data_IF_558324576804
#
_entry.id   IF_558324576804
#
_cell.length_a   1.000
_cell.length_b   1.000
_cell.length_c   1.000
_cell.angle_alpha   90.00
_cell.angle_beta   90.00
_cell.angle_gamma   90.00
#
_symmetry.space_group_name_H-M   'P 1'
#
loop_
_entity.id
_entity.type
_entity.pdbx_description
1 polymer ?
#
# COMPACT_ATOMS: atom_id res chain seq x y z
N UNK A 1 14.79 -0.70 -29.65
CA UNK A 1 13.52 -0.48 -29.31
C UNK A 1 13.37 -1.80 -28.62
N UNK A 2 12.90 -1.46 -27.46
CA UNK A 2 12.50 -2.96 -26.28
C UNK A 2 10.88 -3.14 -26.78
N UNK A 3 11.00 -4.01 -27.09
CA UNK A 3 9.81 -4.93 -27.28
C UNK A 3 8.53 -5.01 -26.16
N UNK A 4 9.37 -5.43 -25.08
CA UNK A 4 8.67 -5.62 -23.99
C UNK A 4 9.07 -4.35 -22.79
N UNK A 5 8.40 -3.40 -22.55
CA UNK A 5 8.72 -2.20 -21.42
C UNK A 5 7.17 -2.06 -20.44
N UNK A 6 6.74 -2.47 -19.44
CA UNK A 6 5.62 -2.03 -18.66
C UNK A 6 5.44 -2.42 -17.53
N UNK A 7 4.61 -1.78 -16.63
CA UNK A 7 4.74 -1.51 -15.17
C UNK A 7 4.46 -2.37 -14.52
N UNK A 8 3.75 -3.14 -13.54
CA UNK A 8 3.18 -3.79 -12.51
C UNK A 8 2.84 -3.29 -11.38
N UNK A 9 1.33 -2.96 -11.44
CA UNK A 9 0.96 -2.23 -10.18
C UNK A 9 -0.30 -3.13 -9.71
N UNK A 10 -0.31 -2.85 -7.81
CA UNK A 10 -0.79 -3.81 -7.32
C UNK A 10 -1.49 -2.93 -6.05
N UNK A 11 -2.70 -2.86 -5.53
CA UNK A 11 -3.50 -2.70 -4.39
C UNK A 11 -3.07 -3.50 -3.67
N UNK A 12 -2.84 -2.98 -1.94
CA UNK A 12 -3.09 -4.07 -0.94
C UNK A 12 -3.62 -3.17 0.43
N UNK A 13 -3.84 -4.16 1.40
CA UNK A 13 -4.62 -3.44 2.59
C UNK A 13 -3.90 -3.79 3.67
N UNK A 14 -4.41 -4.04 4.85
CA UNK A 14 -3.67 -4.29 6.23
C UNK A 14 -3.74 -5.90 6.12
N UNK A 15 -5.00 -6.51 5.24
CA UNK A 15 -4.99 -7.78 5.41
C UNK A 15 -3.57 -8.36 4.44
N UNK A 16 -3.48 -7.94 3.89
CA UNK A 16 -2.40 -8.37 3.06
C UNK A 16 -1.06 -8.34 3.40
N UNK A 17 -1.33 -7.39 4.32
CA UNK A 17 0.53 -6.96 4.57
C UNK A 17 0.32 -7.36 6.75
N UNK A 18 -0.24 -8.35 6.85
CA UNK A 18 -0.66 -8.97 7.99
C UNK A 18 0.18 -10.54 7.68
N UNK A 19 -0.44 -11.07 6.20
CA UNK A 19 -0.34 -12.18 6.15
C UNK A 19 1.33 -12.58 5.57
N UNK A 20 1.45 -13.69 6.13
CA UNK A 20 3.04 -14.20 6.14
C UNK A 20 3.99 -14.00 4.56
N UNK A 21 2.76 -14.58 3.76
CA UNK A 21 3.10 -14.63 2.10
C UNK A 21 3.70 -13.62 1.64
N UNK A 22 2.98 -12.12 2.47
CA UNK A 22 3.71 -10.47 1.92
C UNK A 22 5.21 -11.02 2.41
N UNK A 23 5.86 -11.09 3.53
CA UNK A 23 7.14 -10.45 3.44
C UNK A 23 7.85 -12.10 2.58
N UNK A 24 7.74 -13.26 2.31
CA UNK A 24 8.44 -13.81 1.19
C UNK A 24 8.29 -13.29 -0.41
N UNK A 25 7.29 -13.27 -0.63
CA UNK A 25 7.36 -12.05 -2.08
C UNK A 25 8.09 -10.74 -1.96
N UNK A 26 7.55 -9.90 -0.76
CA UNK A 26 8.11 -8.59 -0.66
C UNK A 26 9.76 -8.59 -0.56
N UNK A 27 9.97 -9.82 0.31
CA UNK A 27 11.53 -10.24 0.46
C UNK A 27 12.27 -10.54 -0.97
N UNK A 28 12.01 -11.54 -1.87
CA UNK A 28 12.51 -11.76 -3.56
C UNK A 28 12.47 -10.90 -4.07
N UNK A 29 11.54 -9.82 -3.99
CA UNK A 29 10.95 -8.92 -5.14
C UNK A 29 12.33 -7.63 -5.45
N UNK A 30 12.71 -7.48 -3.56
CA UNK A 30 13.58 -6.25 -3.05
C UNK A 30 14.94 -7.32 -3.92
N UNK A 31 15.48 -8.47 -3.48
CA UNK A 31 16.09 -9.26 -3.78
C UNK A 31 16.59 -9.37 -5.32
N UNK A 32 15.37 -9.39 -5.99
CA UNK A 32 15.76 -9.34 -7.65
C UNK A 32 15.67 -7.74 -8.10
N UNK A 33 15.12 -6.88 -7.51
CA UNK A 33 15.42 -5.50 -7.47
C UNK A 33 14.42 -4.84 -8.70
N UNK A 34 12.93 -5.66 -8.61
CA UNK A 34 12.28 -5.48 -9.48
C UNK A 34 11.47 -4.35 -9.98
N UNK A 35 11.97 -3.31 -10.23
CA UNK A 35 11.95 -1.34 -10.32
C UNK A 35 10.65 -1.29 -10.72
N UNK A 36 10.36 -1.99 -11.79
CA UNK A 36 8.95 -2.08 -12.57
C UNK A 36 7.69 -2.27 -11.60
N UNK A 37 7.79 -2.87 -10.30
CA UNK A 37 6.90 -3.44 -9.17
C UNK A 37 6.56 -1.93 -8.59
N UNK A 38 5.10 -1.30 -8.60
CA UNK A 38 4.89 -0.70 -7.77
C UNK A 38 3.26 -1.27 -6.80
N UNK A 39 3.61 -1.33 -5.57
CA UNK A 39 2.83 -1.43 -4.34
C UNK A 39 2.30 -0.06 -4.12
N UNK A 40 0.50 -0.18 -3.94
CA UNK A 40 -0.03 0.71 -3.29
C UNK A 40 -0.80 0.01 -2.22
N UNK A 41 -0.70 0.36 -0.89
CA UNK A 41 -1.05 -0.01 0.65
C UNK A 41 -2.19 1.39 0.85
N UNK A 42 -3.04 0.63 0.88
CA UNK A 42 -4.59 0.93 1.58
C UNK A 42 -4.24 1.05 2.96
N UNK A 43 -3.49 1.98 3.65
CA UNK A 43 -3.20 2.32 5.11
C UNK A 43 -4.27 3.41 5.55
N UNK A 44 -5.76 2.87 5.95
CA UNK A 44 -6.92 2.70 6.22
C UNK A 44 -6.81 2.49 7.86
N UNK A 45 -6.39 1.76 8.34
CA UNK A 45 -6.11 1.68 10.22
C UNK A 45 -6.93 1.02 10.49
N UNK A 46 -8.19 0.02 9.62
CA UNK A 46 -9.60 -0.59 9.85
C UNK A 46 -9.15 -1.30 9.31
N UNK A 47 -9.56 -3.15 10.10
CA UNK A 47 -9.74 -4.48 9.27
C UNK A 47 -10.98 -4.68 9.76
N UNK A 48 -11.61 -5.90 9.49
CA UNK A 48 -12.72 -6.54 9.83
C UNK A 48 -13.41 -6.47 11.54
N UNK A 49 -11.67 -7.11 12.04
CA UNK A 49 -12.27 -6.64 13.90
C UNK A 49 -12.18 -5.53 14.55
N UNK A 50 -11.99 -4.19 13.57
CA UNK A 50 -12.10 -3.01 14.23
C UNK A 50 -10.37 -2.45 13.72
N UNK A 51 -10.60 -1.31 14.50
CA UNK A 51 -8.85 -0.64 14.69
C UNK A 51 -7.76 -1.66 14.70
N UNK A 52 -6.78 -1.63 13.67
CA UNK A 52 -5.75 -2.89 13.61
C UNK A 52 -4.31 -2.42 14.55
N UNK A 53 -4.71 -1.41 15.33
CA UNK A 53 -3.92 -1.27 16.32
C UNK A 53 -3.64 -2.37 17.81
N UNK A 54 -4.87 -3.06 17.79
CA UNK A 54 -5.07 -4.13 19.12
C UNK A 54 -4.13 -4.94 18.46
N UNK A 55 -3.87 -5.25 16.93
CA UNK A 55 -3.14 -6.88 16.82
C UNK A 55 -2.36 -6.39 15.32
N UNK A 56 -1.97 -5.18 14.86
CA UNK A 56 -0.75 -4.76 13.57
C UNK A 56 -0.29 -3.51 14.17
N UNK A 57 0.38 -3.85 14.17
CA UNK A 57 1.87 -2.43 14.93
C UNK A 57 2.88 -2.47 14.48
N UNK A 58 3.09 -2.74 13.55
CA UNK A 58 4.33 -2.99 12.71
C UNK A 58 4.62 -1.50 11.84
N UNK A 59 6.17 -1.31 12.17
CA UNK A 59 6.47 0.04 11.29
C UNK A 59 6.27 -0.54 9.79
N UNK A 60 5.35 -0.32 9.56
CA UNK A 60 5.50 -1.32 7.63
C UNK A 60 6.26 -0.61 6.73
N UNK A 61 6.33 0.92 6.60
CA UNK A 61 7.81 1.43 5.96
C UNK A 61 9.21 0.90 6.22
N UNK A 62 9.52 0.30 7.96
CA UNK A 62 10.51 0.31 8.23
C UNK A 62 10.89 -1.35 7.83
N UNK A 63 9.94 -2.29 7.57
CA UNK A 63 9.87 -3.37 7.05
C UNK A 63 9.98 -3.78 5.88
N UNK A 64 9.24 -2.77 4.97
CA UNK A 64 9.76 -2.54 3.58
C UNK A 64 10.58 -1.98 2.72
N UNK A 65 12.12 -1.04 4.05
CA UNK A 65 12.63 -0.61 3.72
C UNK A 65 14.23 -1.39 3.70
N UNK A 66 13.76 -2.86 4.52
CA UNK A 66 14.59 -3.76 5.32
C UNK A 66 14.50 -4.44 4.13
N UNK A 67 13.64 -4.99 3.29
CA UNK A 67 13.11 -5.96 2.13
C UNK A 67 14.25 -5.05 1.27
N UNK A 68 14.68 -3.80 1.21
CA UNK A 68 15.41 -3.37 0.07
C UNK A 68 14.25 -2.15 -0.80
N UNK A 69 12.57 -2.32 -0.30
CA UNK A 69 12.22 -1.38 -1.35
C UNK A 69 12.41 0.38 -1.03
N UNK A 70 12.02 0.93 -2.24
CA UNK A 70 11.81 2.33 -2.07
C UNK A 70 10.27 2.45 -1.29
N UNK A 71 9.91 3.24 -0.63
CA UNK A 71 9.05 3.59 0.17
C UNK A 71 8.72 4.96 0.42
N UNK A 72 7.49 5.26 0.15
CA UNK A 72 6.77 6.57 -0.14
C UNK A 72 5.73 6.59 1.08
N UNK A 73 5.92 7.77 1.87
CA UNK A 73 5.03 7.47 3.39
C UNK A 73 4.06 8.68 3.14
N UNK A 74 3.18 8.25 3.82
CA UNK A 74 2.14 9.82 4.28
C UNK A 74 1.75 10.13 2.96
N UNK A 75 1.56 9.39 1.63
CA UNK A 75 0.41 9.98 0.58
C UNK A 75 -0.88 9.96 0.79
N UNK A 76 -1.16 11.27 1.25
CA UNK A 76 -2.84 11.57 0.90
C UNK A 76 -3.66 10.54 -0.19
N UNK A 77 -4.10 9.95 0.34
CA UNK A 77 -4.74 8.66 -0.53
C UNK A 77 -6.30 9.82 -1.26
N UNK A 78 -6.60 11.10 -0.47
CA UNK A 78 -7.86 11.25 -1.16
C UNK A 78 -7.33 12.89 -1.61
N UNK A 79 -6.20 12.68 -2.72
CA UNK A 79 -5.24 14.11 -2.83
C UNK A 79 -4.84 12.86 -4.24
N UNK A 80 -5.22 13.51 -5.71
CA UNK A 80 -4.88 13.17 -7.04
C UNK A 80 -3.74 13.55 -6.93
N UNK A 81 -3.47 14.83 -6.70
CA UNK A 81 -1.96 15.26 -6.75
C UNK A 81 -0.74 14.87 -5.84
N UNK A 82 -0.95 14.27 -4.96
CA UNK A 82 -0.09 13.80 -3.58
C UNK A 82 0.07 12.41 -4.53
N UNK A 83 -0.75 11.30 -4.95
CA UNK A 83 -0.82 10.06 -5.53
C UNK A 83 0.11 10.59 -7.01
N UNK A 84 -0.55 11.37 -7.91
CA UNK A 84 0.55 11.22 -9.01
C UNK A 84 1.58 11.88 -8.66
N UNK A 85 2.25 12.50 -7.75
CA UNK A 85 3.82 12.80 -7.28
C UNK A 85 4.24 11.45 -6.99
N UNK A 86 3.05 10.81 -6.35
CA UNK A 86 4.73 9.66 -5.48
C UNK A 86 4.74 8.40 -6.77
N UNK A 87 4.08 8.20 -7.50
CA UNK A 87 3.74 7.82 -9.08
C UNK A 87 4.85 8.06 -9.54
N UNK A 88 4.92 9.41 -9.94
CA UNK A 88 6.26 9.62 -10.55
C UNK A 88 7.63 9.45 -9.72
N UNK A 89 7.84 9.67 -8.44
CA UNK A 89 8.39 9.31 -7.72
C UNK A 89 9.24 7.85 -8.17
N UNK A 90 8.22 6.86 -8.05
CA UNK A 90 8.12 5.72 -7.80
C UNK A 90 8.98 4.96 -9.44
N UNK A 91 8.45 6.06 -10.16
CA UNK A 91 9.02 5.41 -11.46
C UNK A 91 10.09 5.91 -11.81
N UNK A 92 10.81 7.19 -10.74
CA UNK A 92 11.98 7.60 -11.18
C UNK A 92 13.24 6.50 -10.77
N UNK A 93 12.50 5.21 -9.94
CA UNK A 93 13.58 4.31 -8.43
C UNK A 93 13.17 3.25 -9.70
N UNK A 94 14.22 2.46 -10.45
CA UNK A 94 14.42 1.98 -11.71
C UNK A 94 14.81 0.05 -11.03
N UNK A 95 15.77 0.73 -9.93
CA UNK A 95 16.27 -0.61 -9.51
C UNK A 95 16.14 -1.22 -8.40
N UNK A 96 14.53 -0.95 -7.36
CA UNK A 96 13.80 -1.07 -6.70
C UNK A 96 12.81 -1.29 -6.77
N UNK A 97 12.27 -2.39 -6.10
CA UNK A 97 10.34 -1.84 -6.20
C UNK A 97 9.60 -0.85 -5.57
N UNK A 98 8.66 -0.38 -5.73
CA UNK A 98 8.06 0.61 -4.86
C UNK A 98 6.98 0.40 -4.07
N UNK A 99 6.74 0.97 -2.65
CA UNK A 99 5.69 0.72 -1.63
C UNK A 99 4.96 2.09 -1.52
N UNK A 100 3.42 2.36 -2.05
CA UNK A 100 3.07 3.77 -1.65
C UNK A 100 2.48 3.46 -0.63
N UNK A 101 2.79 4.45 0.48
CA UNK A 101 1.41 4.00 1.77
C UNK A 101 0.83 5.19 1.63
N UNK A 102 -0.55 4.68 1.17
CA UNK A 102 -1.47 5.62 0.74
C UNK A 102 -2.15 6.18 2.00
N UNK A 103 -2.54 6.67 3.29
CA UNK A 103 -3.32 7.15 4.15
C UNK A 103 -4.75 7.31 3.26
N UNK A 104 -5.58 6.72 3.79
CA UNK A 104 -7.20 6.58 3.03
C UNK A 104 -8.37 6.80 4.53
N UNK A 105 -9.50 6.59 3.71
CA UNK A 105 -10.39 6.50 4.93
C UNK A 105 -11.56 5.57 4.50
N UNK A 106 -11.41 4.40 4.73
CA UNK A 106 -12.47 3.44 4.53
C UNK A 106 -13.86 4.23 4.93
N UNK A 107 -14.67 3.92 3.37
CA UNK A 107 -16.14 4.66 3.31
C UNK A 107 -15.87 5.73 3.21
N UNK A 108 -14.70 5.85 2.82
CA UNK A 108 -14.90 7.60 2.26
C UNK A 108 -16.29 8.49 1.75
N UNK A 109 -16.72 9.47 2.27
CA UNK A 109 -18.11 10.10 1.86
C UNK A 109 -19.06 9.92 2.42
N UNK A 110 -19.45 8.50 3.09
CA UNK A 110 -20.10 8.42 4.20
C UNK A 110 -20.34 9.05 5.42
N UNK A 111 -21.46 9.58 5.69
CA UNK A 111 -21.35 10.54 6.18
C UNK A 111 -21.66 9.56 7.93
N UNK A 112 -22.03 8.36 8.02
CA UNK A 112 -22.06 7.56 9.37
C UNK A 112 -21.55 6.69 9.55
N UNK A 113 -20.48 5.89 8.16
CA UNK A 113 -20.04 4.93 8.53
C UNK A 113 -18.54 4.98 8.08
N UNK A 114 -18.00 6.31 7.26
CA UNK A 114 -16.91 6.37 7.16
C UNK A 114 -15.60 6.19 8.26
N UNK A 115 -14.72 5.48 8.05
CA UNK A 115 -13.67 5.56 8.87
C UNK A 115 -14.17 4.64 10.06
N UNK A 116 -14.85 3.27 9.52
CA UNK A 116 -15.49 2.23 10.44
C UNK A 116 -15.61 1.01 10.20
N UNK A 117 -15.04 -0.31 11.22
CA UNK A 117 -15.58 -1.74 10.42
C UNK A 117 -16.79 -2.05 9.60
N UNK A 118 -17.90 -1.56 9.85
CA UNK A 118 -18.84 -1.79 9.70
C UNK A 118 -19.61 -1.20 7.23
N UNK A 119 -18.10 -0.44 7.23
CA UNK A 119 -18.58 -0.79 5.78
C UNK A 119 -17.39 -1.30 4.63
N UNK A 120 -16.84 -2.25 5.56
CA UNK A 120 -15.74 -3.28 4.70
C UNK A 120 -16.53 -4.35 4.60
N UNK A 121 -17.52 -5.01 5.13
CA UNK A 121 -18.22 -5.93 4.13
C UNK A 121 -19.64 -6.14 3.89
N UNK A 122 -20.66 -4.79 5.05
CA UNK A 122 -21.30 -4.63 4.45
C UNK A 122 -22.27 -3.47 3.82
N UNK A 123 -23.55 -3.58 3.41
CA UNK A 123 -24.52 -2.48 2.60
C UNK A 123 -24.08 -1.33 3.91
N UNK A 124 -23.95 -0.21 3.26
CA UNK A 124 -24.35 1.00 4.09
C UNK A 124 -25.23 1.01 5.11
N UNK A 125 -26.65 0.76 4.25
CA UNK A 125 -28.03 0.70 4.88
C UNK A 125 -28.67 1.58 3.50
#
# INVERSE_FOLDING_TARGET
HDIVDHHTYAFMGDGCMMEGISHEVCSLAGTLKLGKLTAFYDDNGISIDGHVDGWFTDDTALRFEAYGWHVVRNVDGHNPDAIKAAIEEARKVTDKPSLLMCKTVIGFGSPNKAGTHDVHGAALG
#
